data_IF_724308132484
#
_entry.id   IF_724308132484
#
_cell.length_a   1.000
_cell.length_b   1.000
_cell.length_c   1.000
_cell.angle_alpha   90.00
_cell.angle_beta   90.00
_cell.angle_gamma   90.00
#
_symmetry.space_group_name_H-M   'P 1'
#
loop_
_entity.id
_entity.type
_entity.pdbx_description
1 polymer ?
#
# COMPACT_ATOMS: atom_id res chain seq x y z
N UNK A 1 3.97 8.29 13.68
CA UNK A 1 4.62 8.62 11.84
C UNK A 1 3.11 7.45 11.33
N UNK A 2 2.34 8.09 10.98
CA UNK A 2 1.66 7.42 9.87
C UNK A 2 2.43 7.16 8.60
N UNK A 3 2.55 5.91 8.41
CA UNK A 3 3.20 5.28 7.08
C UNK A 3 1.80 4.59 6.21
N UNK A 4 1.65 5.50 5.54
CA UNK A 4 0.14 5.39 4.01
C UNK A 4 0.82 4.63 3.51
N UNK A 5 0.51 3.32 3.59
CA UNK A 5 0.66 1.94 2.59
C UNK A 5 0.95 0.64 3.87
N UNK A 6 0.46 -0.51 3.19
CA UNK A 6 1.34 -1.53 4.10
C UNK A 6 2.19 -1.44 4.35
N UNK A 7 3.09 -0.45 4.65
CA UNK A 7 4.36 -1.03 5.18
C UNK A 7 4.55 -0.94 6.91
N UNK A 8 3.69 -1.09 7.20
CA UNK A 8 3.84 -2.04 8.70
C UNK A 8 3.53 -3.21 8.55
N UNK A 9 3.48 -3.81 7.27
CA UNK A 9 3.71 -5.30 6.73
C UNK A 9 5.60 -5.18 6.48
N UNK A 10 6.13 -4.41 6.12
CA UNK A 10 7.73 -4.08 6.14
C UNK A 10 8.41 -5.54 6.83
N UNK A 11 9.40 -6.60 6.56
CA UNK A 11 10.07 -7.28 7.64
C UNK A 11 9.01 -8.33 8.40
N UNK A 12 8.27 -8.59 7.71
CA UNK A 12 7.05 -9.31 8.41
C UNK A 12 7.43 -10.65 6.47
N UNK A 13 6.98 -11.57 7.23
CA UNK A 13 6.73 -12.88 5.93
C UNK A 13 5.71 -12.84 5.11
N UNK A 14 5.74 -13.46 4.02
CA UNK A 14 4.49 -13.86 3.22
C UNK A 14 4.04 -15.05 3.79
N UNK A 15 2.47 -15.57 3.52
CA UNK A 15 2.61 -16.67 3.64
C UNK A 15 3.44 -17.93 2.93
N UNK A 16 3.97 -18.88 3.09
CA UNK A 16 4.47 -19.84 2.70
C UNK A 16 4.22 -20.31 1.17
N UNK A 17 2.67 -20.62 1.61
CA UNK A 17 1.50 -21.17 0.01
C UNK A 17 1.39 -20.56 -0.92
N UNK A 18 1.16 -19.11 -0.35
CA UNK A 18 1.37 -18.08 -1.30
C UNK A 18 2.83 -18.05 -2.08
N UNK A 19 4.14 -17.93 -1.79
CA UNK A 19 5.64 -17.67 -2.43
C UNK A 19 5.85 -19.40 -2.79
N UNK A 20 5.54 -20.57 -2.85
CA UNK A 20 5.78 -21.07 -3.46
C UNK A 20 5.76 -21.18 -4.46
N UNK A 21 7.09 -21.75 -5.28
CA UNK A 21 7.56 -21.65 -6.71
C UNK A 21 7.72 -20.15 -7.50
N UNK A 22 7.66 -18.98 -6.10
CA UNK A 22 8.26 -17.98 -6.32
C UNK A 22 9.78 -17.92 -6.25
N UNK A 23 10.30 -16.54 -6.75
CA UNK A 23 11.88 -15.80 -6.04
C UNK A 23 11.54 -15.76 -4.56
N UNK A 24 10.28 -15.64 -4.05
CA UNK A 24 10.32 -14.77 -3.04
C UNK A 24 10.01 -16.41 -1.55
N UNK A 25 10.27 -17.65 -2.28
CA UNK A 25 10.39 -18.67 -1.64
C UNK A 25 11.36 -18.97 -0.61
N UNK A 26 12.75 -18.33 -1.47
CA UNK A 26 13.98 -18.69 -0.32
C UNK A 26 14.30 -17.12 0.52
N UNK A 27 13.82 -16.17 0.26
CA UNK A 27 13.23 -14.85 1.00
C UNK A 27 11.85 -14.46 0.71
N UNK A 28 11.29 -15.06 2.08
CA UNK A 28 10.23 -14.67 2.11
C UNK A 28 9.86 -13.34 2.99
N UNK A 29 10.67 -12.16 3.33
CA UNK A 29 10.40 -11.39 4.11
C UNK A 29 10.39 -9.73 3.00
N UNK A 30 9.13 -9.49 3.34
CA UNK A 30 8.36 -8.52 2.46
C UNK A 30 9.05 -7.39 2.48
N UNK A 31 9.53 -6.75 1.53
CA UNK A 31 9.86 -5.55 1.31
C UNK A 31 9.26 -4.06 0.57
N UNK A 32 9.45 -3.03 0.95
CA UNK A 32 9.06 -1.71 0.17
C UNK A 32 8.97 -2.54 -1.46
N UNK A 33 9.37 -2.56 -2.21
CA UNK A 33 9.38 -2.90 -3.40
C UNK A 33 8.05 -4.35 -3.88
N UNK A 34 8.09 -5.02 -2.96
CA UNK A 34 6.52 -5.85 -2.83
C UNK A 34 5.59 -5.23 -2.65
N UNK A 35 5.62 -4.26 -1.50
CA UNK A 35 3.94 -3.70 -1.36
C UNK A 35 3.85 -2.79 -2.30
N UNK A 36 4.45 -2.15 -2.92
CA UNK A 36 4.38 -1.42 -4.44
C UNK A 36 4.30 -2.19 -5.73
N UNK A 37 4.61 -3.29 -5.80
CA UNK A 37 4.35 -4.10 -7.25
C UNK A 37 2.74 -4.96 -7.12
N UNK A 38 2.01 -4.91 -7.64
CA UNK A 38 0.62 -5.16 -8.06
C UNK A 38 0.98 -6.95 -8.23
N UNK A 39 1.83 -7.26 -8.85
CA UNK A 39 2.17 -9.09 -8.69
C UNK A 39 1.77 -9.84 -7.36
N UNK A 40 2.07 -9.19 -6.26
CA UNK A 40 2.15 -9.35 -4.81
C UNK A 40 0.64 -8.89 -4.50
N UNK A 41 -0.40 -8.41 -5.62
CA UNK A 41 -1.59 -8.21 -4.85
C UNK A 41 -2.30 -9.16 -4.55
N UNK A 42 -2.90 -9.45 -3.27
CA UNK A 42 -3.67 -10.16 -2.32
C UNK A 42 -2.35 -11.07 -1.79
N UNK A 43 -1.33 -11.28 -1.77
CA UNK A 43 -0.16 -11.73 -1.13
C UNK A 43 -0.80 -11.63 0.82
N UNK A 44 -0.58 -12.57 1.19
CA UNK A 44 -0.85 -12.50 2.89
C UNK A 44 0.53 -12.60 4.03
N UNK A 45 0.49 -11.36 4.63
CA UNK A 45 1.69 -11.27 5.71
C UNK A 45 1.09 -12.10 6.87
N UNK A 46 2.35 -12.90 7.59
CA UNK A 46 2.11 -13.48 8.69
C UNK A 46 3.51 -13.15 9.67
N UNK A 47 3.06 -13.20 10.72
CA UNK A 47 4.08 -13.16 11.76
C UNK A 47 4.15 -13.65 12.86
N UNK A 48 5.49 -14.41 13.59
CA UNK A 48 5.52 -15.49 14.20
C UNK A 48 4.92 -15.10 15.48
N UNK A 49 3.91 -15.52 16.41
CA UNK A 49 3.65 -16.05 17.69
C UNK A 49 4.10 -16.43 18.51
N UNK A 50 5.17 -16.02 19.39
CA UNK A 50 6.74 -16.26 20.38
C UNK A 50 5.57 -17.36 21.14
N UNK A 51 3.86 -17.50 21.57
CA UNK A 51 3.21 -18.17 22.29
C UNK A 51 3.11 -19.52 22.20
N UNK A 52 2.86 -19.43 20.62
CA UNK A 52 2.08 -20.65 19.81
C UNK A 52 3.25 -21.09 19.03
N UNK A 53 4.28 -20.00 18.53
CA UNK A 53 5.33 -20.86 18.04
C UNK A 53 4.91 -21.07 16.42
N UNK A 54 4.07 -20.28 16.01
CA UNK A 54 3.73 -20.42 14.97
C UNK A 54 2.82 -19.23 13.95
N UNK A 55 3.04 -19.26 13.13
CA UNK A 55 2.74 -18.36 12.14
C UNK A 55 1.40 -17.67 11.54
N UNK A 56 1.19 -16.69 12.02
CA UNK A 56 -0.28 -16.07 12.46
C UNK A 56 -0.79 -15.08 11.57
N UNK A 57 -1.53 -14.66 10.42
CA UNK A 57 -1.50 -14.09 9.71
C UNK A 57 -1.99 -12.70 10.57
N UNK A 58 -1.42 -11.36 9.99
CA UNK A 58 -1.82 -9.99 10.51
C UNK A 58 -1.72 -9.39 9.08
N UNK A 59 -2.27 -9.89 7.88
CA UNK A 59 -2.40 -8.91 6.83
C UNK A 59 -2.28 -8.92 6.01
N UNK A 60 -2.92 -8.47 4.49
CA UNK A 60 -3.05 -8.92 3.30
C UNK A 60 -2.25 -7.53 2.67
N UNK A 61 -1.46 -7.57 1.51
CA UNK A 61 -1.43 -6.92 0.47
C UNK A 61 -2.51 -6.52 -0.33
N UNK A 62 -2.98 -5.77 -0.13
CA UNK A 62 -4.32 -5.55 -1.30
C UNK A 62 -4.35 -3.93 -2.29
N UNK A 63 -3.33 -3.07 -1.62
CA UNK A 63 -3.31 -2.04 -1.98
C UNK A 63 -4.82 -1.16 -1.60
N UNK A 64 -5.50 -1.53 -0.96
CA UNK A 64 -6.46 -0.90 -0.35
C UNK A 64 -5.88 0.73 0.52
N UNK A 65 -6.96 1.90 -0.09
CA UNK A 65 -6.21 2.90 1.22
C UNK A 65 -7.68 2.98 1.80
N UNK A 66 -7.47 2.53 3.23
CA UNK A 66 -8.52 2.22 4.16
C UNK A 66 -9.11 3.65 4.46
N UNK A 67 -10.13 3.35 5.33
CA UNK A 67 -11.20 4.90 5.37
C UNK A 67 -10.34 5.31 6.31
N UNK A 68 -9.34 4.59 7.25
CA UNK A 68 -8.86 5.93 8.22
C UNK A 68 -7.39 6.17 7.68
N UNK A 69 -6.44 5.37 6.68
CA UNK A 69 -5.92 6.18 5.85
C UNK A 69 -5.86 7.61 4.81
N UNK A 70 -7.67 7.20 4.99
CA UNK A 70 -8.04 8.65 3.90
C UNK A 70 -8.51 9.83 4.93
N UNK A 71 -8.88 9.24 6.03
CA UNK A 71 -9.08 9.93 6.99
C UNK A 71 -7.90 10.97 7.18
N UNK A 72 -6.77 10.15 7.93
CA UNK A 72 -5.45 10.90 7.79
C UNK A 72 -4.49 11.55 7.03
N UNK A 73 -4.88 11.41 5.12
CA UNK A 73 -4.50 11.92 4.55
C UNK A 73 -5.14 13.29 4.84
N UNK A 74 -6.69 13.03 4.30
CA UNK A 74 -7.18 14.71 4.47
C UNK A 74 -6.70 15.31 5.42
N UNK A 75 -6.37 14.52 7.04
CA UNK A 75 -6.22 15.93 7.82
C UNK A 75 -4.73 16.68 7.43
N UNK A 76 -3.91 16.34 6.40
CA UNK A 76 -3.11 17.30 6.29
C UNK A 76 -3.06 17.74 4.62
N UNK A 77 -4.41 16.69 3.67
CA UNK A 77 -3.98 17.50 2.35
C UNK A 77 -5.76 17.61 2.24
N UNK A 78 -5.83 18.97 1.51
CA UNK A 78 -7.47 19.41 0.67
C UNK A 78 -7.45 18.88 -0.61
N UNK A 79 -8.16 18.26 -0.93
CA UNK A 79 -8.74 17.81 -2.42
C UNK A 79 -9.43 19.39 -3.13
N UNK A 80 -8.59 19.73 -4.09
CA UNK A 80 -9.46 20.83 -4.88
C UNK A 80 -9.60 20.61 -6.10
N UNK A 81 -9.37 19.34 -6.48
CA UNK A 81 -9.73 19.45 -7.82
C UNK A 81 -9.19 17.69 -8.39
N UNK A 82 -10.30 17.16 -8.89
CA UNK A 82 -10.37 15.72 -9.19
C UNK A 82 -10.53 15.69 -10.96
N UNK A 83 -9.87 15.23 -11.42
CA UNK A 83 -9.92 15.05 -13.14
C UNK A 83 -10.00 13.56 -13.13
N UNK A 84 -11.37 13.11 -13.45
CA UNK A 84 -11.37 11.76 -13.30
C UNK A 84 -10.67 10.94 -14.62
N UNK A 85 -10.96 9.17 -14.44
CA UNK A 85 -10.40 8.79 -16.04
C UNK A 85 -11.30 9.35 -17.07
N UNK A 86 -10.44 9.78 -18.08
CA UNK A 86 -10.73 10.16 -19.82
C UNK A 86 -10.57 9.10 -20.24
N UNK A 87 -11.24 9.19 -21.93
CA UNK A 87 -11.23 8.23 -22.69
C UNK A 87 -9.86 8.52 -23.42
N UNK A 88 -9.40 9.45 -22.86
CA UNK A 88 -8.09 9.91 -23.58
C UNK A 88 -6.78 9.00 -22.53
N UNK A 89 -6.69 7.97 -22.00
CA UNK A 89 -6.07 7.47 -20.77
C UNK A 89 -5.32 8.42 -19.57
N UNK A 90 -5.97 9.23 -19.49
CA UNK A 90 -5.71 10.23 -18.73
C UNK A 90 -6.47 10.79 -17.02
N UNK A 91 -5.86 11.01 -15.89
CA UNK A 91 -6.16 11.42 -15.35
C UNK A 91 -5.72 12.18 -13.99
N UNK A 92 -6.04 12.87 -13.29
CA UNK A 92 -4.93 14.04 -12.59
C UNK A 92 -5.48 14.34 -11.10
N UNK A 93 -4.74 14.69 -10.01
CA UNK A 93 -5.57 15.25 -8.98
C UNK A 93 -5.41 16.74 -8.31
N UNK A 94 -5.55 17.76 -8.08
CA UNK A 94 -4.78 18.57 -7.37
C UNK A 94 -5.36 18.66 -6.18
N UNK A 95 -4.37 18.61 -5.03
CA UNK A 95 -3.89 18.60 -4.00
C UNK A 95 -3.87 20.08 -2.91
N UNK A 96 -3.97 20.80 -2.02
CA UNK A 96 -2.84 21.49 -1.30
C UNK A 96 -2.57 20.99 -0.05
N UNK A 97 -1.27 21.10 0.47
CA UNK A 97 -0.77 20.46 1.37
C UNK A 97 -0.38 21.63 2.65
N UNK A 98 -1.38 21.56 3.57
CA UNK A 98 -1.75 22.03 5.00
C UNK A 98 -0.87 22.59 5.51
N UNK A 99 0.16 21.40 5.76
CA UNK A 99 1.44 21.33 6.45
C UNK A 99 2.69 22.40 5.63
N UNK A 100 2.84 22.26 4.51
CA UNK A 100 3.98 23.10 3.31
C UNK A 100 3.62 24.20 2.79
N UNK A 101 1.77 24.89 2.85
CA UNK A 101 1.69 25.77 2.08
C UNK A 101 1.82 25.36 0.90
N UNK A 102 1.61 24.81 0.11
CA UNK A 102 1.95 24.11 -1.50
C UNK A 102 0.70 23.15 -1.97
N UNK A 103 0.72 23.69 -3.41
CA UNK A 103 0.06 22.70 -4.09
C UNK A 103 0.78 21.59 -4.72
N UNK A 104 0.22 20.25 -4.72
CA UNK A 104 0.86 19.21 -5.17
C UNK A 104 0.02 18.80 -6.33
N UNK A 105 0.24 18.38 -7.26
CA UNK A 105 -0.67 17.60 -8.54
C UNK A 105 0.10 16.22 -8.58
N UNK A 106 -0.66 15.48 -8.86
CA UNK A 106 -0.52 13.78 -9.28
C UNK A 106 -1.03 13.49 -10.64
N UNK A 107 -0.68 12.89 -11.22
CA UNK A 107 -0.77 12.37 -12.44
C UNK A 107 -0.97 10.92 -12.66
N UNK A 108 -1.44 10.06 -12.86
CA UNK A 108 -1.56 8.64 -13.64
C UNK A 108 -2.41 8.23 -15.09
N UNK A 109 -1.73 7.31 -15.63
CA UNK A 109 -2.60 6.78 -16.78
C UNK A 109 -3.79 5.95 -15.97
N UNK A 110 -4.59 5.79 -17.12
CA UNK A 110 -5.74 4.74 -16.79
C UNK A 110 -5.81 3.65 -17.37
N UNK A 111 -6.51 2.75 -16.38
CA UNK A 111 -6.63 1.43 -17.22
C UNK A 111 -6.46 1.56 -18.13
#
# INVERSE_FOLDING_TARGET
MAVYGYFDLIDKRFETKKVENTSRQSTPIITYTDILDNTYNKYIAVELNPRTNQYEKIGKLNGDFSPFQAKQFFSRYDLLKHCPNTDSGFSATLFYDKEKDKFIIGFRGTE
#
